data_IF_097876698153
#
_entry.id   IF_097876698153
#
_cell.length_a   1.000
_cell.length_b   1.000
_cell.length_c   1.000
_cell.angle_alpha   90.00
_cell.angle_beta   90.00
_cell.angle_gamma   90.00
#
_symmetry.space_group_name_H-M   'P 1'
#
loop_
_entity.id
_entity.type
_entity.pdbx_description
1 polymer ?
#
# COMPACT_ATOMS: atom_id res chain seq x y z
N UNK A 1 -19.13 16.16 -3.02
CA UNK A 1 -17.78 15.80 -3.87
C UNK A 1 -17.38 14.51 -3.56
N UNK A 2 -17.86 13.29 -4.18
CA UNK A 2 -17.08 12.61 -3.74
C UNK A 2 -15.72 11.93 -5.73
N UNK A 3 -14.72 12.14 -5.11
CA UNK A 3 -13.90 11.94 -6.02
C UNK A 3 -13.80 10.14 -6.49
N UNK A 4 -13.88 10.21 -7.58
CA UNK A 4 -13.47 8.86 -8.39
C UNK A 4 -12.56 8.57 -8.21
N UNK A 5 -11.41 8.86 -7.22
CA UNK A 5 -10.29 7.81 -6.63
C UNK A 5 -10.27 7.48 -4.64
N UNK A 6 -11.79 7.75 -4.57
CA UNK A 6 -11.62 7.36 -3.28
C UNK A 6 -11.16 6.43 -2.20
N UNK A 7 -10.73 4.72 -2.84
CA UNK A 7 -10.07 3.88 -3.29
C UNK A 7 -8.93 3.80 -2.80
N UNK A 8 -8.26 4.43 -4.35
CA UNK A 8 -6.96 4.55 -4.25
C UNK A 8 -6.41 5.16 -3.40
N UNK A 9 -6.90 6.28 -2.63
CA UNK A 9 -6.25 7.25 -1.70
C UNK A 9 -6.39 6.44 -0.74
N UNK A 10 -7.25 5.59 0.11
CA UNK A 10 -7.21 5.31 0.90
C UNK A 10 -5.96 3.96 1.14
N UNK A 11 -5.87 3.53 0.07
CA UNK A 11 -4.81 2.88 -0.05
C UNK A 11 -3.38 3.33 0.21
N UNK A 12 -3.18 4.66 -0.57
CA UNK A 12 -1.91 5.21 0.04
C UNK A 12 -2.20 6.11 1.38
N UNK A 13 -3.19 5.93 1.96
CA UNK A 13 -2.81 6.14 3.53
C UNK A 13 -2.02 5.53 3.94
N UNK A 14 -2.50 4.24 3.96
CA UNK A 14 -2.30 3.06 4.54
C UNK A 14 -1.18 2.57 4.00
N UNK A 15 -0.39 2.76 3.28
CA UNK A 15 0.86 2.69 2.62
C UNK A 15 1.77 3.87 3.82
N UNK A 16 1.62 5.01 3.68
CA UNK A 16 1.95 6.10 4.40
C UNK A 16 1.79 6.27 5.54
N UNK A 17 0.68 5.19 6.57
CA UNK A 17 0.88 5.24 8.43
C UNK A 17 1.79 3.79 7.89
N UNK A 18 2.11 2.59 7.10
CA UNK A 18 2.81 1.58 7.85
C UNK A 18 4.18 2.19 7.20
N UNK A 19 4.36 3.37 6.66
CA UNK A 19 5.91 3.79 6.60
C UNK A 19 6.40 4.71 7.42
N UNK A 20 5.16 5.58 8.17
CA UNK A 20 5.90 5.98 9.19
C UNK A 20 5.82 5.07 10.83
N UNK A 21 5.02 4.25 10.90
CA UNK A 21 5.11 3.61 11.48
C UNK A 21 6.80 2.59 11.56
N UNK A 22 7.12 2.19 10.33
CA UNK A 22 8.58 1.69 10.33
C UNK A 22 10.00 2.74 10.10
N UNK A 23 9.08 3.88 10.10
CA UNK A 23 10.21 5.05 10.71
C UNK A 23 10.18 5.25 12.22
N UNK A 24 9.11 4.95 12.82
CA UNK A 24 9.29 5.02 14.81
C UNK A 24 10.46 3.46 15.04
N UNK A 25 10.29 2.72 14.01
CA UNK A 25 10.89 1.42 14.13
C UNK A 25 12.22 1.74 14.28
N UNK A 26 12.16 2.27 13.06
CA UNK A 26 14.19 2.25 12.05
C UNK A 26 13.54 1.43 11.27
N UNK A 27 13.48 2.38 9.73
CA UNK A 27 13.75 1.82 8.55
C UNK A 27 13.98 1.05 7.92
N UNK A 28 15.57 0.87 8.01
CA UNK A 28 16.31 0.31 8.54
C UNK A 28 17.03 -1.25 8.54
N UNK A 29 15.64 -1.43 10.11
CA UNK A 29 15.60 -2.87 10.54
C UNK A 29 14.38 -3.12 9.95
N UNK A 30 13.54 -2.59 8.79
CA UNK A 30 11.71 -3.32 8.91
C UNK A 30 11.10 -3.30 9.86
N UNK A 31 9.92 -3.68 9.29
CA UNK A 31 8.53 -3.33 10.27
C UNK A 31 7.47 -4.40 10.25
N UNK A 32 7.05 -5.55 10.68
CA UNK A 32 5.99 -6.79 10.28
C UNK A 32 5.06 -5.78 10.39
N UNK A 33 4.70 -4.96 11.42
CA UNK A 33 3.28 -3.70 12.08
C UNK A 33 3.10 -3.25 10.24
N UNK A 34 3.97 -2.41 10.38
CA UNK A 34 4.32 -0.91 9.49
C UNK A 34 3.41 -1.95 7.77
N UNK A 35 4.79 -3.26 7.17
CA UNK A 35 4.25 -4.15 6.37
C UNK A 35 3.50 -4.06 6.24
N UNK A 36 2.30 -5.09 6.80
CA UNK A 36 1.29 -5.73 7.36
C UNK A 36 0.04 -4.38 7.15
N UNK A 37 0.41 -3.43 7.78
CA UNK A 37 -0.76 -1.66 7.43
C UNK A 37 0.01 -1.39 6.12
N UNK A 38 0.70 -1.75 5.15
CA UNK A 38 0.58 -0.96 4.08
C UNK A 38 0.14 -1.91 2.90
N UNK A 39 0.55 -3.42 3.17
CA UNK A 39 0.08 -4.57 2.47
C UNK A 39 -1.65 -4.42 2.37
N UNK A 40 -2.04 -4.07 3.56
CA UNK A 40 -3.58 -4.00 3.44
C UNK A 40 -4.57 -2.92 3.06
N UNK A 41 -3.36 -1.99 2.25
CA UNK A 41 -4.06 -1.03 1.33
C UNK A 41 -4.18 -1.38 0.24
N UNK A 42 -3.53 -2.83 -0.01
CA UNK A 42 -4.04 -3.37 -1.75
C UNK A 42 -5.31 -3.98 -1.59
N UNK A 43 -6.43 -4.12 -0.40
CA UNK A 43 -7.72 -4.74 -0.44
C UNK A 43 -8.28 -3.18 -1.39
N UNK A 44 -8.51 -1.72 -0.60
CA UNK A 44 -9.49 -0.39 -1.14
C UNK A 44 -8.57 -0.22 -2.24
N UNK A 45 -7.62 -0.80 -2.82
CA UNK A 45 -6.61 -0.68 -4.57
C UNK A 45 -7.39 -1.72 -5.13
N UNK A 46 -7.70 -3.04 -5.02
CA UNK A 46 -7.87 -3.52 -5.48
C UNK A 46 -9.55 -3.54 -6.02
N UNK A 47 -10.22 -3.42 -5.14
CA UNK A 47 -11.66 -2.88 -4.89
C UNK A 47 -11.59 -1.45 -5.93
N UNK A 48 -11.03 -0.14 -5.81
CA UNK A 48 -10.65 0.49 -6.92
C UNK A 48 -10.94 0.39 -8.14
N UNK A 49 -9.88 -1.05 -8.66
CA UNK A 49 -9.48 -1.76 -9.93
C UNK A 49 -10.58 -2.01 -10.39
N UNK A 50 -11.09 -2.94 -9.24
CA UNK A 50 -12.59 -3.72 -9.99
C UNK A 50 -13.75 -2.70 -10.45
N UNK A 51 -13.50 -1.30 -9.58
CA UNK A 51 -14.50 -0.43 -10.13
C UNK A 51 -14.24 0.02 -11.20
N UNK A 52 -13.16 0.51 -11.41
CA UNK A 52 -12.56 1.20 -12.46
C UNK A 52 -12.57 0.67 -13.70
N UNK A 53 -12.69 -0.79 -13.67
CA UNK A 53 -12.47 -1.36 -14.85
C UNK A 53 -14.21 -1.33 -15.34
N UNK A 54 -14.99 -1.09 -14.84
CA UNK A 54 -16.68 -1.08 -14.43
C UNK A 54 -16.55 0.31 -15.43
N UNK A 55 -16.17 1.29 -15.24
CA UNK A 55 -15.94 2.51 -15.68
C UNK A 55 -15.78 2.78 -16.64
N UNK A 56 -14.96 2.09 -17.58
CA UNK A 56 -13.76 2.44 -18.41
C UNK A 56 -12.73 3.64 -18.80
N UNK A 57 -12.70 4.00 -17.22
CA UNK A 57 -11.83 5.29 -17.21
C UNK A 57 -10.48 4.58 -16.61
N UNK A 58 -9.75 5.06 -18.02
CA UNK A 58 -7.90 4.80 -18.16
C UNK A 58 -7.38 5.40 -16.80
N UNK A 59 -7.74 6.77 -16.27
CA UNK A 59 -7.00 7.03 -15.37
C UNK A 59 -7.39 6.52 -13.98
N UNK A 60 -8.41 5.89 -13.67
CA UNK A 60 -8.98 5.22 -12.42
C UNK A 60 -8.12 3.87 -12.32
N UNK A 61 -8.29 3.34 -13.53
CA UNK A 61 -7.82 2.16 -13.30
C UNK A 61 -5.79 1.99 -13.23
N UNK A 62 -5.67 2.93 -13.92
CA UNK A 62 -4.24 3.34 -13.55
C UNK A 62 -3.53 3.74 -11.94
N UNK A 63 -4.47 4.83 -11.22
CA UNK A 63 -4.28 4.98 -10.48
C UNK A 63 -4.63 3.74 -9.25
N UNK A 64 -5.60 2.79 -9.50
CA UNK A 64 -5.32 1.48 -8.62
C UNK A 64 -4.38 0.52 -8.75
N UNK A 65 -4.51 0.53 -10.10
CA UNK A 65 -2.76 -0.46 -10.26
C UNK A 65 -1.15 0.05 -9.32
N UNK A 66 -1.01 1.39 -9.32
CA UNK A 66 -0.31 1.74 -9.11
C UNK A 66 -0.35 2.01 -7.47
N UNK A 67 -1.50 2.12 -6.99
CA UNK A 67 -1.73 1.91 -5.41
C UNK A 67 -1.77 0.89 -4.83
N UNK A 68 -2.15 -0.65 -5.40
CA UNK A 68 -1.99 -2.11 -5.26
C UNK A 68 -0.41 -2.19 -5.32
N UNK A 69 0.34 -1.82 -6.59
CA UNK A 69 1.58 -2.12 -6.43
C UNK A 69 2.11 -1.60 -5.43
N UNK A 70 2.28 -0.30 -5.45
CA UNK A 70 2.71 0.27 -3.87
C UNK A 70 2.60 0.18 -2.41
N UNK A 71 1.54 -0.56 -2.38
CA UNK A 71 1.18 -1.15 -1.46
C UNK A 71 1.88 -2.27 -0.87
N UNK A 72 2.08 -3.43 -1.83
CA UNK A 72 2.53 -4.49 -2.16
C UNK A 72 4.18 -4.30 -1.69
N UNK A 73 4.46 -3.47 -2.71
CA UNK A 73 5.57 -3.34 -2.98
C UNK A 73 6.22 -2.70 -1.64
N UNK A 74 6.12 -1.94 -0.78
CA UNK A 74 6.21 -0.89 0.46
C UNK A 74 5.94 -2.28 1.78
N UNK A 75 4.82 -2.92 1.72
CA UNK A 75 4.95 -4.18 2.52
C UNK A 75 5.80 -5.23 2.74
N UNK A 76 5.78 -5.12 1.10
CA UNK A 76 6.62 -6.32 1.29
C UNK A 76 8.24 -6.26 1.48
N UNK A 77 8.74 -5.21 0.94
CA UNK A 77 10.21 -4.43 1.31
C UNK A 77 9.72 -4.53 3.14
N UNK A 78 9.43 -3.70 3.72
CA UNK A 78 9.18 -3.53 5.16
C UNK A 78 8.85 -5.41 6.12
N UNK A 79 8.57 -5.78 5.28
CA UNK A 79 9.06 -7.08 6.08
C UNK A 79 10.03 -8.15 5.38
N UNK A 80 10.45 -7.78 4.78
CA UNK A 80 11.61 -8.47 4.31
C UNK A 80 13.10 -7.65 4.81
N UNK A 81 13.03 -6.68 5.30
CA UNK A 81 13.70 -6.17 5.78
C UNK A 81 14.00 -6.68 7.31
N UNK A 82 12.80 -6.64 7.95
CA UNK A 82 12.63 -7.20 9.46
C UNK A 82 12.98 -8.17 9.22
N UNK A 83 12.59 -9.82 8.26
CA UNK A 83 13.35 -11.13 8.46
C UNK A 83 14.70 -11.08 7.90
N UNK A 84 15.59 -9.84 7.68
CA UNK A 84 16.94 -9.66 7.20
C UNK A 84 17.46 -9.42 8.66
N UNK A 85 16.79 -8.48 9.00
CA UNK A 85 17.43 -8.06 10.63
C UNK A 85 17.40 -9.04 11.27
N UNK A 86 16.35 -10.18 11.35
CA UNK A 86 16.36 -10.93 12.27
C UNK A 86 17.73 -12.55 12.12
N UNK A 87 18.05 -12.48 11.02
CA UNK A 87 18.47 -13.38 10.43
C UNK A 87 20.28 -13.30 10.70
N UNK A 88 20.46 -12.00 10.07
CA UNK A 88 21.66 -10.92 10.08
C UNK A 88 21.99 -10.70 11.93
#
# INVERSE_FOLDING_TARGET
>A
MGTSNGPAFIAFIAVAIGIAIAAVQGIQHGSIAGGVISALGAIPACYGMWKGIQKETQGTLAMSVIAVLVSLGVGGVLIVLRVIHWVA
#
